data_IF_312869768671
#
_entry.id   IF_312869768671
#
_cell.length_a   1.000
_cell.length_b   1.000
_cell.length_c   1.000
_cell.angle_alpha   90.00
_cell.angle_beta   90.00
_cell.angle_gamma   90.00
#
_symmetry.space_group_name_H-M   'P 1'
#
loop_
_entity.id
_entity.type
_entity.pdbx_description
1 polymer ?
#
# COMPACT_ATOMS: atom_id res chain seq x y z
N UNK A 1 16.77 5.85 4.16
CA UNK A 1 17.42 5.04 2.86
C UNK A 1 17.68 3.27 3.37
N UNK A 2 18.29 3.28 3.98
CA UNK A 2 18.79 1.80 4.45
C UNK A 2 17.43 0.70 4.62
N UNK A 3 17.22 1.39 5.62
CA UNK A 3 15.77 0.50 5.69
C UNK A 3 14.49 0.74 4.55
N UNK A 4 14.38 1.22 3.23
CA UNK A 4 13.93 1.06 2.42
C UNK A 4 14.62 0.05 1.02
N UNK A 5 15.86 0.55 1.11
CA UNK A 5 16.71 -0.64 0.63
C UNK A 5 16.27 -1.61 1.02
N UNK A 6 16.37 -2.52 2.28
CA UNK A 6 16.36 -3.59 2.68
C UNK A 6 14.74 -4.41 2.39
N UNK A 7 14.08 -3.11 2.40
CA UNK A 7 12.80 -4.03 2.12
C UNK A 7 12.47 -3.84 1.09
N UNK A 8 13.12 -3.27 0.12
CA UNK A 8 12.99 -3.80 -1.54
C UNK A 8 13.74 -4.86 -1.79
N UNK A 9 14.93 -5.34 -0.89
CA UNK A 9 15.60 -7.01 -1.61
C UNK A 9 14.71 -8.03 -0.87
N UNK A 10 14.21 -7.22 0.47
CA UNK A 10 13.11 -8.41 0.85
C UNK A 10 12.11 -8.72 0.29
N UNK A 11 11.40 -7.63 -0.63
CA UNK A 11 10.17 -7.99 -1.44
C UNK A 11 11.30 -8.51 -3.10
N UNK A 12 12.02 -8.65 -3.59
CA UNK A 12 12.89 -9.39 -4.79
C UNK A 12 12.99 -10.80 -4.37
N UNK A 13 14.02 -11.05 -3.04
CA UNK A 13 14.42 -12.45 -2.89
C UNK A 13 13.06 -13.49 -2.36
N UNK A 14 11.64 -12.53 -2.03
CA UNK A 14 10.74 -13.18 -1.44
C UNK A 14 9.89 -13.34 -2.47
N UNK A 15 10.49 -13.16 -3.96
CA UNK A 15 9.78 -13.16 -5.31
C UNK A 15 8.47 -12.46 -5.46
N UNK A 16 8.15 -11.42 -4.67
CA UNK A 16 7.22 -10.49 -4.47
C UNK A 16 7.12 -9.81 -6.04
N UNK A 17 8.47 -8.78 -6.14
CA UNK A 17 8.67 -7.84 -6.87
C UNK A 17 9.74 -8.49 -7.85
N UNK A 18 9.66 -8.04 -9.32
CA UNK A 18 11.03 -7.94 -9.64
C UNK A 18 12.49 -7.04 -9.36
N UNK A 19 13.50 -7.35 -9.96
CA UNK A 19 14.66 -6.52 -9.06
C UNK A 19 14.52 -4.79 -10.13
N UNK A 20 13.76 -5.08 -11.62
CA UNK A 20 13.60 -3.88 -12.17
C UNK A 20 11.95 -3.04 -11.69
N UNK A 21 11.63 -3.76 -10.59
CA UNK A 21 10.29 -2.88 -9.67
C UNK A 21 11.12 -1.77 -8.70
N UNK A 22 12.17 -2.92 -8.03
CA UNK A 22 12.81 -2.32 -6.53
C UNK A 22 14.03 -1.05 -7.51
N UNK A 23 14.29 -1.43 -8.61
CA UNK A 23 15.21 -0.46 -9.50
C UNK A 23 14.29 0.96 -9.81
N UNK A 24 13.08 0.73 -10.07
CA UNK A 24 11.84 2.34 -10.41
C UNK A 24 10.97 2.31 -9.10
N UNK A 25 11.40 2.12 -7.83
CA UNK A 25 9.90 2.35 -7.36
C UNK A 25 8.98 3.42 -7.31
N UNK A 26 9.16 4.49 -7.87
CA UNK A 26 8.14 5.70 -8.26
C UNK A 26 7.40 5.53 -9.25
N UNK A 27 7.81 4.73 -10.32
CA UNK A 27 7.00 4.32 -11.55
C UNK A 27 5.82 2.72 -10.87
N UNK A 28 6.62 2.19 -9.95
CA UNK A 28 5.77 1.03 -9.22
C UNK A 28 5.46 1.01 -8.01
N UNK A 29 4.32 2.16 -7.11
CA UNK A 29 4.35 2.71 -5.99
C UNK A 29 3.37 1.28 -6.02
N UNK A 30 2.28 1.83 -6.58
CA UNK A 30 1.23 0.72 -6.18
C UNK A 30 1.35 -0.60 -6.09
N UNK A 31 2.42 -1.41 -7.19
CA UNK A 31 2.67 -3.06 -7.26
C UNK A 31 3.71 -3.14 -5.46
N UNK A 32 4.56 -2.27 -5.42
CA UNK A 32 5.14 -2.46 -4.05
C UNK A 32 4.35 -2.77 -3.01
N UNK A 33 3.56 -1.85 -2.95
CA UNK A 33 2.51 -1.90 -1.80
C UNK A 33 1.66 -3.17 -1.85
N UNK A 34 1.35 -3.53 -3.14
CA UNK A 34 0.27 -4.40 -3.36
C UNK A 34 1.49 -6.06 -2.58
N UNK A 35 2.60 -5.72 -3.11
CA UNK A 35 3.71 -6.94 -2.77
C UNK A 35 3.59 -7.42 -1.37
N UNK A 36 4.01 -6.06 -0.44
CA UNK A 36 3.90 -5.67 0.77
C UNK A 36 2.68 -6.66 1.11
N UNK A 37 2.04 -5.86 1.11
CA UNK A 37 0.29 -6.66 1.44
C UNK A 37 0.63 -8.40 1.20
N UNK A 38 0.82 -8.88 0.15
CA UNK A 38 1.07 -10.18 -0.31
C UNK A 38 2.19 -10.86 0.90
N UNK A 39 3.08 -9.93 1.04
CA UNK A 39 3.94 -10.54 1.70
C UNK A 39 3.61 -11.20 3.64
N UNK A 40 2.06 -10.29 3.74
CA UNK A 40 2.02 -10.01 5.41
C UNK A 40 0.79 -11.29 5.13
N UNK A 41 0.20 -11.83 4.07
CA UNK A 41 -0.87 -12.81 3.79
C UNK A 41 0.46 -13.82 4.05
N UNK A 42 1.18 -14.25 3.45
CA UNK A 42 2.31 -15.71 4.20
C UNK A 42 2.60 -15.54 5.31
N UNK A 43 2.59 -14.52 6.45
CA UNK A 43 2.60 -15.01 7.95
C UNK A 43 1.88 -15.62 8.88
N UNK A 44 2.13 -16.00 9.52
CA UNK A 44 1.12 -16.84 10.37
C UNK A 44 0.00 -15.74 11.34
N UNK A 45 0.20 -14.80 10.77
CA UNK A 45 -0.39 -14.29 11.93
C UNK A 45 -2.32 -14.46 12.25
N UNK A 46 -3.01 -14.09 12.57
CA UNK A 46 -4.36 -14.54 13.16
C UNK A 46 -5.24 -13.65 12.34
N UNK A 47 -4.77 -12.37 12.63
CA UNK A 47 -6.09 -11.57 12.07
C UNK A 47 -4.72 -10.69 10.71
N UNK A 48 -5.10 -9.96 9.49
CA UNK A 48 -4.47 -9.78 8.41
C UNK A 48 -5.69 -8.32 8.23
N UNK A 49 -4.68 -7.20 7.85
CA UNK A 49 -5.39 -5.77 7.86
C UNK A 49 -4.91 -4.90 7.12
N UNK A 50 -5.31 -4.53 6.08
CA UNK A 50 -5.21 -3.48 4.78
C UNK A 50 -5.72 -2.37 5.27
N UNK A 51 -4.67 -1.24 4.91
CA UNK A 51 -5.85 0.31 5.77
C UNK A 51 -6.04 0.80 4.45
N UNK A 52 -7.01 1.28 4.15
CA UNK A 52 -8.04 1.77 3.03
C UNK A 52 -6.80 2.63 2.29
N UNK A 53 -6.12 3.94 3.14
CA UNK A 53 -5.52 4.64 2.10
C UNK A 53 -4.48 3.98 1.83
N UNK A 54 -3.94 3.29 1.54
CA UNK A 54 -3.44 2.19 0.45
C UNK A 54 -3.93 1.96 -0.48
N UNK A 55 -5.22 1.18 -0.44
CA UNK A 55 -6.19 0.75 -1.48
C UNK A 55 -6.69 1.77 -2.14
N UNK A 56 -6.49 3.15 -1.71
CA UNK A 56 -6.76 4.66 -2.79
C UNK A 56 -5.81 4.90 -3.21
N UNK A 57 -4.35 4.99 -2.35
CA UNK A 57 -3.08 5.43 -2.62
C UNK A 57 -2.75 6.60 -2.12
N UNK A 58 -3.52 7.01 -0.94
CA UNK A 58 -3.19 7.87 0.03
C UNK A 58 -2.24 8.71 0.60
N UNK A 59 -1.42 9.63 0.59
CA UNK A 59 0.02 9.67 0.96
C UNK A 59 -0.33 10.80 1.98
N UNK A 60 -0.79 11.85 2.59
CA UNK A 60 -1.30 12.12 3.76
C UNK A 60 -1.27 11.19 4.92
N UNK A 61 -0.81 11.46 6.07
CA UNK A 61 -0.87 11.18 7.15
C UNK A 61 -2.32 11.50 7.52
N UNK A 62 -2.93 11.72 8.09
CA UNK A 62 -4.02 11.28 9.69
C UNK A 62 -3.15 12.09 10.73
N UNK A 63 -2.93 11.93 11.18
CA UNK A 63 -1.57 12.47 12.27
C UNK A 63 -0.47 12.53 11.89
N UNK A 64 -0.01 13.91 12.84
CA UNK A 64 1.51 14.05 12.74
C UNK A 64 1.93 13.97 14.49
N UNK A 65 2.49 12.92 15.06
CA UNK A 65 2.56 13.15 16.51
C UNK A 65 3.42 14.52 16.71
N UNK A 66 3.33 15.13 17.43
CA UNK A 66 3.82 16.27 18.54
C UNK A 66 3.44 17.75 17.77
N UNK A 67 2.49 17.51 17.08
CA UNK A 67 1.74 18.56 16.42
C UNK A 67 0.30 19.32 17.33
N UNK A 68 -0.29 20.57 17.18
CA UNK A 68 -1.45 21.36 17.16
C UNK A 68 -2.05 21.63 16.30
N UNK A 69 -1.46 23.01 16.37
CA UNK A 69 -1.83 24.19 14.93
C UNK A 69 -1.04 23.80 14.01
N UNK A 70 -0.06 23.26 13.63
CA UNK A 70 1.31 23.20 13.24
C UNK A 70 0.44 22.29 11.55
N UNK A 71 -0.58 21.15 11.63
CA UNK A 71 -0.78 19.97 11.43
C UNK A 71 -2.39 20.01 11.32
N UNK A 72 -2.80 19.50 9.97
CA UNK A 72 -4.71 19.21 10.42
C UNK A 72 -4.58 17.96 11.19
N UNK A 73 -4.27 17.13 11.72
CA UNK A 73 -4.51 15.77 13.19
C UNK A 73 -6.04 15.58 12.21
N UNK A 74 -6.64 14.56 12.22
CA UNK A 74 -7.71 13.94 12.30
C UNK A 74 -8.40 14.59 11.28
N UNK A 75 -8.42 15.37 10.54
CA UNK A 75 -9.21 16.03 9.22
C UNK A 75 -8.99 15.62 7.88
N UNK A 76 -7.91 14.91 7.64
CA UNK A 76 -7.42 14.55 6.46
C UNK A 76 -8.51 13.53 5.81
N UNK A 77 -9.79 14.44 4.74
CA UNK A 77 -10.53 13.29 3.53
C UNK A 77 -9.74 12.03 3.40
N UNK A 78 -10.30 11.21 3.29
CA UNK A 78 -9.74 10.10 1.90
C UNK A 78 -9.38 10.34 0.84
N UNK A 79 -8.71 10.78 0.19
CA UNK A 79 -8.72 11.30 -0.97
C UNK A 79 -7.34 10.02 -1.54
N UNK A 80 -7.38 9.96 -3.16
CA UNK A 80 -6.66 9.31 -4.03
C UNK A 80 -5.12 9.41 -4.46
N UNK A 81 -4.66 8.90 -4.49
CA UNK A 81 -3.05 9.53 -4.96
C UNK A 81 -2.92 10.98 -5.77
N UNK A 82 -3.97 11.02 -6.06
CA UNK A 82 -4.08 12.47 -7.23
C UNK A 82 -4.41 13.78 -5.66
N UNK A 83 -4.82 13.23 -4.40
CA UNK A 83 -5.69 14.10 -4.14
C UNK A 83 -6.85 14.43 -4.30
N UNK A 84 -7.65 14.14 -5.45
CA UNK A 84 -9.28 13.63 -5.43
C UNK A 84 -10.25 13.41 -4.16
N UNK A 85 -11.34 13.65 -3.26
CA UNK A 85 -11.43 13.11 -2.54
C UNK A 85 -12.50 11.84 -2.67
N UNK A 86 -12.07 10.44 -2.15
CA UNK A 86 -12.55 9.42 -2.12
C UNK A 86 -14.11 8.97 -1.87
N UNK A 87 -15.10 8.99 -2.27
CA UNK A 87 -16.55 8.83 -1.37
C UNK A 87 -16.95 7.85 -0.81
N UNK A 88 -17.63 7.16 -0.11
CA UNK A 88 -17.99 6.20 0.48
C UNK A 88 -18.90 4.83 -0.24
N UNK A 89 -19.65 5.80 -1.43
CA UNK A 89 -20.43 4.74 -2.12
C UNK A 89 -19.48 4.61 -3.42
N UNK A 90 -18.02 4.87 -3.88
CA UNK A 90 -17.24 4.67 -4.92
C UNK A 90 -16.19 3.86 -4.09
N UNK A 91 -15.61 3.76 -3.26
CA UNK A 91 -14.43 3.37 -2.85
C UNK A 91 -13.94 2.10 -3.15
N UNK A 92 -14.99 0.89 -2.66
CA UNK A 92 -15.15 0.07 -3.11
C UNK A 92 -15.48 -0.50 -4.79
N UNK A 93 -15.51 -0.33 -5.50
CA UNK A 93 -15.44 0.37 -7.34
C UNK A 93 -14.19 0.62 -7.49
N UNK A 94 -13.30 1.22 -6.85
CA UNK A 94 -12.46 1.83 -7.27
C UNK A 94 -10.98 0.38 -7.84
N UNK A 95 -10.97 0.64 -8.80
CA UNK A 95 -9.45 -0.88 -9.43
C UNK A 95 -8.81 -1.07 -8.42
N UNK A 96 -8.17 -0.06 -7.90
CA UNK A 96 -6.99 -0.16 -7.16
C UNK A 96 -7.43 -0.80 -5.65
N UNK A 97 -8.50 -0.45 -4.70
CA UNK A 97 -9.05 -1.34 -3.51
C UNK A 97 -9.24 -2.96 -4.19
N UNK A 98 -10.02 -3.15 -5.14
CA UNK A 98 -10.57 -4.40 -6.04
C UNK A 98 -9.07 -5.08 -6.10
N UNK A 99 -8.13 -4.53 -6.88
CA UNK A 99 -7.04 -5.04 -6.57
C UNK A 99 -6.22 -5.44 -5.33
N UNK A 100 -5.74 -4.51 -4.52
CA UNK A 100 -4.97 -4.68 -3.24
C UNK A 100 -6.59 -5.62 -2.21
N UNK A 101 -7.85 -5.87 -2.35
CA UNK A 101 -8.50 -6.77 -1.77
C UNK A 101 -8.36 -8.28 -2.83
N UNK A 102 -7.56 -8.32 -4.05
CA UNK A 102 -7.61 -9.59 -4.50
C UNK A 102 -6.18 -10.23 -3.63
N UNK A 103 -5.61 -9.30 -3.86
CA UNK A 103 -4.10 -9.36 -3.05
C UNK A 103 -4.13 -10.19 -1.66
N UNK A 104 -4.95 -9.57 -0.95
CA UNK A 104 -5.69 -10.09 0.30
C UNK A 104 -6.31 -11.34 0.61
N UNK A 105 -6.78 -11.54 -0.40
CA UNK A 105 -7.46 -12.64 -0.57
C UNK A 105 -6.58 -13.93 -1.23
N UNK A 106 -5.31 -13.88 -1.57
CA UNK A 106 -4.46 -14.11 -2.05
C UNK A 106 -4.90 -14.80 -3.56
N UNK A 107 -5.28 -14.13 -4.32
CA UNK A 107 -6.11 -14.79 -5.69
C UNK A 107 -5.25 -13.84 -6.91
N UNK A 108 -4.24 -13.02 -6.51
CA UNK A 108 -3.26 -12.15 -7.26
C UNK A 108 -2.29 -13.03 -6.34
N UNK A 109 -1.93 -14.28 -7.40
CA UNK A 109 -0.14 -15.42 -6.97
C UNK A 109 1.05 -14.47 -7.39
N UNK A 110 2.11 -14.80 -6.33
CA UNK A 110 3.55 -14.50 -6.91
C UNK A 110 4.22 -14.23 -8.42
N UNK A 111 4.32 -13.19 -9.15
CA UNK A 111 5.02 -13.49 -10.24
C UNK A 111 6.06 -14.09 -10.42
N UNK A 112 6.10 -15.21 -10.86
CA UNK A 112 6.94 -16.38 -10.43
C UNK A 112 8.06 -15.77 -12.21
N UNK A 113 9.53 -15.89 -11.21
CA UNK A 113 10.04 -15.59 -12.07
C UNK A 113 10.65 -16.44 -13.25
#
# INVERSE_FOLDING_TARGET
MAERTAMMNRLVEGGYITQAVADDVEGHVQEIVEAMHAMLTDTPSLLLQAALVDGVGECRSQNQPGTSSEYSNWRVPLADGEGHVVHTNEVFNLPRVQSLSAVMRREKRRNAS
#
